data_IF_139662211298
#
_entry.id   IF_139662211298
#
_cell.length_a   1.000
_cell.length_b   1.000
_cell.length_c   1.000
_cell.angle_alpha   90.00
_cell.angle_beta   90.00
_cell.angle_gamma   90.00
#
_symmetry.space_group_name_H-M   'P 1'
#
loop_
_entity.id
_entity.type
_entity.pdbx_description
1 polymer ?
#
# COMPACT_ATOMS: atom_id res chain seq x y z
N UNK A 1 -9.44 -15.74 -3.48
CA UNK A 1 -10.64 -15.86 -2.25
C UNK A 1 -10.30 -14.40 -1.21
N UNK A 2 -10.15 -13.69 -1.40
CA UNK A 2 -10.04 -12.45 0.37
C UNK A 2 -10.15 -13.18 1.52
N UNK A 3 -9.20 -13.36 2.35
CA UNK A 3 -9.56 -13.66 3.51
C UNK A 3 -10.50 -12.53 4.24
N UNK A 4 -11.48 -13.21 4.23
CA UNK A 4 -12.54 -12.26 5.02
C UNK A 4 -12.56 -11.66 6.53
N UNK A 5 -11.58 -12.07 7.00
CA UNK A 5 -11.07 -11.77 8.32
C UNK A 5 -10.69 -9.87 8.27
N UNK A 6 -10.34 -9.41 7.36
CA UNK A 6 -9.75 -7.92 7.30
C UNK A 6 -10.74 -7.62 6.67
N UNK A 7 -10.82 -6.06 6.68
CA UNK A 7 -11.21 -5.21 5.39
C UNK A 7 -10.20 -5.16 4.51
N UNK A 8 -10.59 -4.41 3.34
CA UNK A 8 -10.08 -4.66 2.11
C UNK A 8 -8.68 -3.66 2.05
N UNK A 9 -7.47 -3.86 1.70
CA UNK A 9 -6.08 -3.90 1.85
C UNK A 9 -6.21 -4.19 3.42
N UNK A 10 -6.38 -4.58 4.25
CA UNK A 10 -6.03 -4.26 5.99
C UNK A 10 -6.86 -3.46 6.48
N UNK A 11 -6.36 -2.20 6.16
CA UNK A 11 -6.59 -1.08 6.70
C UNK A 11 -8.07 -0.76 7.47
N UNK A 12 -8.68 -0.29 8.31
CA UNK A 12 -9.97 0.36 8.60
C UNK A 12 -10.20 1.35 7.56
N UNK A 13 -11.54 1.88 7.44
CA UNK A 13 -12.00 3.15 7.10
C UNK A 13 -11.63 4.81 7.34
N UNK A 14 -11.55 4.44 9.02
CA UNK A 14 -11.11 5.81 9.75
C UNK A 14 -9.54 6.17 9.28
N UNK A 15 -8.57 4.91 9.48
CA UNK A 15 -6.92 4.65 9.09
C UNK A 15 -7.01 5.29 7.40
N UNK A 16 -7.28 4.63 6.87
CA UNK A 16 -7.44 5.46 5.18
C UNK A 16 -8.18 6.52 5.26
N UNK A 17 -8.90 7.01 6.02
CA UNK A 17 -9.67 8.45 5.50
C UNK A 17 -8.55 9.67 6.07
N UNK A 18 -7.38 9.11 6.96
CA UNK A 18 -6.83 9.96 7.51
C UNK A 18 -5.56 10.35 7.10
N UNK A 19 -4.96 8.94 6.51
CA UNK A 19 -3.99 8.53 5.93
C UNK A 19 -3.95 9.70 4.40
N UNK A 20 -5.71 9.56 3.66
CA UNK A 20 -5.75 10.21 2.58
C UNK A 20 -5.93 11.27 2.69
N UNK A 21 -6.31 12.32 3.75
CA UNK A 21 -6.34 13.60 4.17
C UNK A 21 -4.64 13.72 4.65
N UNK A 22 -3.91 13.10 4.83
CA UNK A 22 -2.49 13.51 5.26
C UNK A 22 -1.77 13.87 3.53
N UNK A 23 -2.31 12.68 2.91
CA UNK A 23 -1.60 13.07 1.70
C UNK A 23 -1.97 13.79 0.54
N UNK A 24 -3.49 14.49 0.68
CA UNK A 24 -4.01 15.79 0.50
C UNK A 24 -3.23 16.67 1.09
N UNK A 25 -2.25 17.02 1.77
CA UNK A 25 -1.90 18.36 2.17
C UNK A 25 -0.61 18.07 1.91
N UNK A 26 0.12 16.65 1.72
CA UNK A 26 1.26 16.30 1.21
C UNK A 26 1.73 16.82 -0.11
N UNK A 27 0.82 16.45 -1.12
CA UNK A 27 0.46 17.45 -2.52
C UNK A 27 0.21 18.68 -2.73
N UNK A 28 -0.23 19.55 -1.47
CA UNK A 28 -0.74 20.72 -1.54
C UNK A 28 0.62 21.83 -1.06
N UNK A 29 1.35 20.79 -0.39
CA UNK A 29 2.53 21.43 -0.19
C UNK A 29 3.95 20.33 -0.25
N UNK A 30 4.07 21.12 -1.47
CA UNK A 30 5.40 20.13 -2.07
C UNK A 30 6.97 20.01 -1.26
N UNK A 31 7.09 19.00 -0.72
CA UNK A 31 8.36 19.05 -0.01
C UNK A 31 8.22 18.53 1.12
N UNK A 32 7.06 19.26 2.26
CA UNK A 32 6.52 19.05 3.28
C UNK A 32 6.12 17.66 3.64
N UNK A 33 7.16 17.09 4.87
CA UNK A 33 7.20 16.30 5.65
C UNK A 33 5.48 16.02 6.73
N UNK A 34 4.47 15.77 5.62
CA UNK A 34 3.10 15.60 6.55
C UNK A 34 3.14 14.46 7.59
N UNK A 35 3.01 14.69 9.01
CA UNK A 35 2.76 13.97 9.92
C UNK A 35 1.57 13.10 9.44
N UNK A 36 1.00 11.63 9.75
CA UNK A 36 0.33 11.07 9.94
C UNK A 36 0.28 9.35 11.15
N UNK A 37 -1.09 9.80 11.77
CA UNK A 37 -0.75 8.51 12.84
C UNK A 37 -0.64 7.20 12.51
N UNK A 38 0.71 6.73 12.04
CA UNK A 38 0.91 5.27 11.79
C UNK A 38 0.05 4.21 12.35
N UNK A 39 -0.57 3.23 11.86
CA UNK A 39 -1.16 1.87 12.17
C UNK A 39 0.03 0.81 13.13
N UNK A 40 0.18 0.01 13.92
CA UNK A 40 0.86 -1.18 13.51
C UNK A 40 0.89 -2.16 12.29
N UNK A 41 1.79 -2.53 11.58
CA UNK A 41 1.28 -3.49 10.04
C UNK A 41 2.10 -5.20 10.64
N UNK A 42 1.65 -5.84 9.73
CA UNK A 42 1.99 -7.72 9.84
C UNK A 42 3.78 -7.61 9.79
N UNK A 43 4.00 -6.47 9.55
CA UNK A 43 5.65 -6.22 9.11
C UNK A 43 6.22 -5.62 10.10
N UNK A 44 7.69 -5.64 10.95
CA UNK A 44 8.58 -4.64 11.43
C UNK A 44 8.82 -3.30 10.66
N UNK A 45 8.27 -2.47 12.04
CA UNK A 45 9.36 -0.66 11.31
C UNK A 45 10.85 -0.62 10.75
N UNK A 46 10.86 0.10 9.66
CA UNK A 46 11.91 -0.28 8.84
C UNK A 46 11.61 -1.03 7.91
N UNK A 47 10.43 -1.84 7.42
CA UNK A 47 10.09 -2.73 6.58
C UNK A 47 9.31 -2.61 5.80
N UNK A 48 9.01 -0.94 5.22
CA UNK A 48 8.14 -0.21 4.28
C UNK A 48 6.92 -0.20 4.45
N UNK A 49 6.20 0.01 5.99
CA UNK A 49 5.29 0.03 6.36
C UNK A 49 4.31 1.11 6.42
N UNK A 50 5.50 2.07 5.89
CA UNK A 50 4.66 3.96 5.56
C UNK A 50 4.03 3.71 4.06
N UNK A 51 4.95 3.10 3.36
CA UNK A 51 4.71 2.84 1.63
C UNK A 51 3.62 1.96 1.80
N UNK A 52 3.09 0.69 2.44
CA UNK A 52 2.38 -0.49 2.81
C UNK A 52 1.11 0.46 3.29
N UNK A 53 0.92 1.53 4.33
CA UNK A 53 -0.68 2.43 4.18
C UNK A 53 -1.02 3.33 3.63
N UNK A 54 -0.21 3.96 2.84
CA UNK A 54 -0.38 4.75 1.48
C UNK A 54 -0.87 4.18 0.47
N UNK A 55 -0.53 2.67 0.05
CA UNK A 55 -0.59 2.03 -0.69
C UNK A 55 -2.39 1.15 -0.74
N UNK A 56 -2.71 0.63 0.93
CA UNK A 56 -4.26 0.55 1.18
C UNK A 56 -4.67 1.60 1.43
N UNK A 57 -4.46 2.47 1.33
CA UNK A 57 -5.43 3.73 1.32
C UNK A 57 -5.60 4.64 0.31
N UNK A 58 -4.91 3.97 -0.99
CA UNK A 58 -5.24 4.43 -2.05
C UNK A 58 -5.97 3.40 -3.11
N UNK A 59 -5.19 1.88 -3.01
CA UNK A 59 -5.78 0.94 -3.79
C UNK A 59 -7.20 0.98 -3.79
N UNK A 60 -7.86 0.73 -5.15
CA UNK A 60 -8.94 0.46 -5.55
C UNK A 60 -8.87 -0.89 -6.46
N UNK A 61 -10.13 -1.61 -6.00
CA UNK A 61 -10.24 -3.24 -6.53
C UNK A 61 -10.16 -3.62 -8.05
N UNK A 62 -9.67 -2.65 -9.06
CA UNK A 62 -9.98 -2.48 -10.20
C UNK A 62 -8.14 -2.31 -10.97
N UNK A 63 -7.50 -1.99 -9.58
CA UNK A 63 -5.82 -1.58 -9.57
C UNK A 63 -5.33 -3.05 -10.25
N UNK A 64 -3.96 -2.69 -10.91
CA UNK A 64 -2.85 -3.53 -11.01
C UNK A 64 -1.03 -3.06 -10.25
N UNK A 65 -1.66 -3.72 -9.45
CA UNK A 65 -0.16 -3.52 -8.37
C UNK A 65 0.57 -4.11 -8.76
N UNK A 66 2.16 -3.28 -9.24
CA UNK A 66 3.63 -3.61 -9.08
C UNK A 66 4.24 -3.28 -7.90
N UNK A 67 5.08 -4.22 -7.53
CA UNK A 67 5.67 -3.76 -6.09
C UNK A 67 7.16 -4.26 -6.36
N UNK A 68 8.49 -3.45 -6.42
CA UNK A 68 9.52 -3.35 -6.31
C UNK A 68 10.31 -2.99 -5.44
N UNK A 69 11.37 -3.48 -5.37
CA UNK A 69 12.49 -3.03 -3.83
C UNK A 69 14.28 -3.57 -4.67
N UNK A 70 14.42 -2.29 -4.67
CA UNK A 70 15.90 -2.12 -4.82
C UNK A 70 15.92 -2.40 -6.49
N UNK A 71 15.04 -2.29 -7.25
CA UNK A 71 14.18 -1.67 -8.67
C UNK A 71 14.08 -3.16 -9.23
N UNK A 72 13.85 -4.49 -8.54
CA UNK A 72 13.60 -5.64 -8.90
C UNK A 72 12.17 -6.59 -7.99
N UNK A 73 11.12 -7.24 -8.44
CA UNK A 73 9.97 -7.63 -8.63
C UNK A 73 10.09 -8.68 -7.41
N UNK A 74 11.37 -9.20 -8.05
CA UNK A 74 11.71 -10.90 -6.84
C UNK A 74 12.54 -10.28 -5.67
N UNK A 75 12.92 -9.60 -5.55
CA UNK A 75 13.08 -9.58 -3.98
C UNK A 75 12.64 -10.22 -2.62
N UNK A 76 12.82 -10.41 -1.70
CA UNK A 76 12.31 -10.86 -0.28
C UNK A 76 10.83 -9.96 -0.22
N UNK A 77 11.31 -8.84 -0.09
CA UNK A 77 10.77 -7.80 0.31
C UNK A 77 9.65 -7.43 -0.55
N UNK A 78 9.70 -7.14 -1.79
CA UNK A 78 8.75 -7.14 -2.69
C UNK A 78 7.59 -8.07 -3.12
N UNK A 79 8.37 -9.32 -2.90
CA UNK A 79 7.58 -10.59 -3.12
C UNK A 79 6.36 -10.72 -1.95
N UNK A 80 6.74 -10.41 -0.66
CA UNK A 80 6.48 -10.26 0.75
C UNK A 80 5.06 -9.16 0.64
N UNK A 81 5.30 -8.25 0.41
CA UNK A 81 4.14 -6.73 0.25
C UNK A 81 3.49 -7.15 -0.88
N UNK A 82 3.63 -7.31 -2.12
CA UNK A 82 2.44 -7.66 -3.29
C UNK A 82 2.21 -9.21 -3.27
N UNK A 83 2.55 -10.13 -1.55
CA UNK A 83 2.15 -11.37 -1.65
C UNK A 83 0.44 -10.82 -1.05
N UNK A 84 1.26 -9.57 0.35
CA UNK A 84 0.20 -9.11 1.29
C UNK A 84 -0.92 -8.67 0.40
N UNK A 85 -1.03 -7.59 -0.44
CA UNK A 85 -2.06 -7.24 -1.39
C UNK A 85 -2.78 -8.37 -1.68
N UNK A 86 -2.02 -8.99 -2.18
CA UNK A 86 -2.94 -10.21 -3.37
C UNK A 86 -3.71 -10.92 -2.45
N UNK A 87 -3.32 -11.03 -1.03
CA UNK A 87 -4.29 -12.01 0.10
C UNK A 87 -5.35 -10.75 0.52
N UNK A 88 -5.06 -9.22 0.90
CA UNK A 88 -6.02 -8.77 1.77
C UNK A 88 -6.71 -7.81 0.48
N UNK A 89 -6.44 -7.28 -0.63
CA UNK A 89 -7.36 -6.76 -1.39
C UNK A 89 -7.53 -7.33 -2.83
N UNK A 90 -7.04 -8.68 -3.19
CA UNK A 90 -7.37 -9.29 -4.31
C UNK A 90 -7.23 -8.66 -5.68
N UNK A 91 -6.74 -7.32 -5.57
CA UNK A 91 -6.26 -7.23 -7.12
C UNK A 91 -5.23 -7.60 -7.71
N UNK A 92 -5.50 -7.57 -9.03
CA UNK A 92 -4.46 -7.93 -9.92
C UNK A 92 -3.06 -6.87 -9.77
N UNK A 93 -1.63 -8.41 -10.10
CA UNK A 93 -0.50 -7.62 -9.67
C UNK A 93 0.32 -7.70 -11.41
N UNK A 94 1.44 -6.97 -11.31
CA UNK A 94 1.97 -6.93 -12.53
C UNK A 94 3.69 -7.01 -12.40
N UNK A 95 3.95 -7.57 -13.24
CA UNK A 95 6.18 -6.85 -13.33
C UNK A 95 6.22 -5.92 -14.32
N UNK A 96 5.05 -5.82 -14.81
CA UNK A 96 5.15 -4.36 -16.07
C UNK A 96 5.32 -3.37 -15.83
N UNK A 97 6.10 -2.02 -15.78
CA UNK A 97 5.61 -1.12 -15.17
C UNK A 97 5.02 -0.53 -16.17
N UNK A 98 4.50 -0.42 -17.06
CA UNK A 98 3.35 0.34 -18.19
C UNK A 98 1.48 -0.50 -18.50
N UNK A 99 1.78 -1.67 -16.98
CA UNK A 99 0.76 -2.02 -16.54
C UNK A 99 0.00 -2.08 -15.30
N UNK A 100 0.48 -1.32 -14.50
CA UNK A 100 0.86 -0.76 -13.26
C UNK A 100 -0.15 0.30 -12.95
N UNK A 101 -1.39 0.40 -12.02
CA UNK A 101 -2.22 1.33 -11.85
C UNK A 101 -1.92 2.30 -10.54
N UNK A 102 -2.05 3.38 -10.00
CA UNK A 102 -2.14 4.26 -9.38
C UNK A 102 -2.27 3.38 -8.06
#
# INVERSE_FOLDING_TARGET
MTDQAYNFAYLDEQTKRMVRRSLLKAVAIPGHQVPFGSREMPLPYGWGTGGIQITAALLGREDVLKVIDQGADDTTNAVSIRRFFARTAGVNTTTRTVEATP
#
